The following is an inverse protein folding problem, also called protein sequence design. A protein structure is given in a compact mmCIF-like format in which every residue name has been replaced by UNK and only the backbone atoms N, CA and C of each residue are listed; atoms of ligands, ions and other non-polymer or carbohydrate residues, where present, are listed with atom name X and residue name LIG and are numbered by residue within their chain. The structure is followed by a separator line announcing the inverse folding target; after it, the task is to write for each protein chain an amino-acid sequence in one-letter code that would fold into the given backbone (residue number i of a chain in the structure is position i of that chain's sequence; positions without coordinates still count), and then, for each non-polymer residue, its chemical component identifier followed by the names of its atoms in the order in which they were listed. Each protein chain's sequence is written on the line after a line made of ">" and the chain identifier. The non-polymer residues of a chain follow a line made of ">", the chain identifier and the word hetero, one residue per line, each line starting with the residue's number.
data_IF_411825861981
#
_entry.id   IF_411825861981
#
_cell.length_a   1.000
_cell.length_b   1.000
_cell.length_c   1.000
_cell.angle_alpha   90.00
_cell.angle_beta   90.00
_cell.angle_gamma   90.00
#
_symmetry.space_group_name_H-M   'P 1'
#
loop_
_entity.id
_entity.type
_entity.pdbx_description
1 polymer ?
#
# COMPACT_ATOMS: atom_id res chain seq x y z
N UNK A 1 22.69 -9.23 16.39
CA UNK A 1 22.72 -8.45 15.13
C UNK A 1 21.70 -7.42 15.19
N UNK A 2 21.95 -6.18 14.61
CA UNK A 2 20.13 -5.02 14.99
C UNK A 2 19.78 -5.37 13.79
N UNK A 3 18.61 -5.90 14.02
CA UNK A 3 17.01 -6.15 12.63
C UNK A 3 17.46 -5.60 11.55
N UNK A 4 17.00 -6.01 10.63
CA UNK A 4 17.24 -4.85 9.31
C UNK A 4 16.36 -5.08 8.67
N UNK A 5 15.66 -4.13 7.95
CA UNK A 5 14.08 -4.77 7.33
C UNK A 5 14.93 -4.78 5.48
N UNK A 6 13.88 -5.64 5.33
CA UNK A 6 14.70 -6.53 4.08
C UNK A 6 12.99 -6.57 2.86
N UNK A 7 12.87 -4.97 2.11
CA UNK A 7 11.85 -4.96 1.26
C UNK A 7 11.96 -5.75 0.01
N UNK A 8 10.71 -6.07 -0.66
CA UNK A 8 10.46 -6.82 -1.55
C UNK A 8 10.70 -5.72 -3.00
N UNK A 9 11.59 -5.23 -4.22
CA UNK A 9 11.50 -4.29 -4.88
C UNK A 9 11.13 -4.48 -6.09
N UNK A 10 10.20 -4.01 -6.93
CA UNK A 10 9.37 -3.56 -8.06
C UNK A 10 10.64 -3.60 -8.95
N UNK A 11 10.99 -4.53 -10.07
CA UNK A 11 11.95 -4.30 -11.00
C UNK A 11 11.87 -2.96 -11.95
N UNK A 12 10.29 -2.40 -12.42
CA UNK A 12 10.06 -1.06 -13.10
C UNK A 12 10.53 0.15 -12.28
N UNK A 13 10.46 0.42 -10.68
CA UNK A 13 10.62 1.15 -10.03
C UNK A 13 12.34 1.04 -9.89
N UNK A 14 12.59 0.02 -9.52
CA UNK A 14 14.15 0.09 -9.24
C UNK A 14 15.22 0.31 -10.73
N UNK A 15 14.25 -0.11 -11.89
CA UNK A 15 15.21 0.78 -12.74
C UNK A 15 15.29 2.11 -13.31
N UNK A 16 14.70 3.23 -12.35
CA UNK A 16 15.06 4.61 -11.74
C UNK A 16 16.03 4.38 -10.65
N UNK A 17 16.42 3.94 -9.83
CA UNK A 17 17.31 3.74 -8.85
C UNK A 17 18.30 5.20 -9.26
N UNK A 18 18.59 4.86 -10.50
CA UNK A 18 20.13 6.04 -10.84
C UNK A 18 19.83 7.41 -11.12
N UNK A 19 17.82 7.69 -10.86
CA UNK A 19 17.76 9.11 -10.98
C UNK A 19 17.45 9.19 -9.14
N UNK A 20 17.87 8.69 -8.50
CA UNK A 20 17.59 8.85 -7.29
C UNK A 20 16.08 8.37 -6.84
N UNK A 21 15.36 7.61 -7.25
CA UNK A 21 13.94 6.87 -6.64
C UNK A 21 13.94 5.35 -5.82
N UNK A 22 14.21 5.99 -4.80
CA UNK A 22 14.14 4.48 -4.04
C UNK A 22 13.12 4.12 -3.26
N UNK A 23 12.25 3.16 -3.17
CA UNK A 23 10.85 2.37 -2.71
C UNK A 23 11.19 0.90 -1.99
N UNK A 24 10.11 0.50 -1.38
CA UNK A 24 10.38 -0.82 -0.85
C UNK A 24 8.57 -1.33 -0.56
N UNK A 25 8.36 -2.42 -0.88
CA UNK A 25 7.16 -3.28 -0.24
C UNK A 25 7.81 -3.98 0.85
N UNK A 26 7.78 -3.51 2.43
CA UNK A 26 8.44 -3.73 3.11
C UNK A 26 7.43 -5.01 3.95
N UNK A 27 8.46 -6.42 4.16
CA UNK A 27 7.42 -7.68 4.87
C UNK A 27 7.56 -7.47 5.93
N UNK A 28 7.18 -8.33 7.00
CA UNK A 28 6.94 -8.50 8.31
C UNK A 28 8.06 -8.47 9.17
N UNK A 29 9.45 -9.01 8.31
CA UNK A 29 10.61 -9.05 9.16
C UNK A 29 11.16 -8.05 9.47
N UNK A 30 12.38 -8.42 10.14
CA UNK A 30 13.58 -7.32 10.50
C UNK A 30 12.86 -6.38 11.46
N UNK A 31 12.26 -6.35 12.27
CA UNK A 31 11.83 -5.39 13.20
C UNK A 31 11.89 -5.82 14.34
N UNK A 32 11.58 -5.07 15.73
CA UNK A 32 11.55 -5.74 16.92
C UNK A 32 10.29 -6.23 17.88
N UNK A 33 9.54 -6.03 17.35
CA UNK A 33 7.56 -6.15 17.63
C UNK A 33 7.80 -7.64 18.11
N UNK A 34 6.92 -8.41 18.28
CA UNK A 34 6.99 -9.94 19.21
C UNK A 34 5.70 -10.39 19.33
N UNK A 35 5.25 -11.77 19.35
CA UNK A 35 4.28 -12.29 19.16
C UNK A 35 3.61 -11.78 17.61
N UNK A 36 1.84 -11.70 17.79
CA UNK A 36 1.52 -11.78 16.51
C UNK A 36 2.04 -10.24 16.19
N UNK A 37 2.31 -9.44 16.42
CA UNK A 37 3.02 -8.88 15.82
C UNK A 37 4.67 -8.76 14.87
N UNK A 38 5.62 -10.13 15.39
CA UNK A 38 6.32 -10.36 14.75
C UNK A 38 6.74 -10.32 13.46
N UNK A 39 7.88 -9.12 12.95
CA UNK A 39 8.51 -8.50 13.64
C UNK A 39 8.51 -6.87 13.39
N UNK A 40 8.27 -6.59 12.45
CA UNK A 40 8.21 -5.16 11.84
C UNK A 40 6.96 -4.33 11.73
N UNK A 41 6.20 -4.87 12.69
CA UNK A 41 5.11 -3.60 12.78
C UNK A 41 4.82 -2.60 12.86
N UNK A 42 4.31 -1.87 11.68
CA UNK A 42 4.60 0.07 12.13
C UNK A 42 3.36 0.66 11.78
N UNK A 43 2.43 -0.53 12.64
CA UNK A 43 0.84 0.28 12.03
C UNK A 43 0.61 0.82 14.04
N UNK A 44 0.61 2.29 13.79
CA UNK A 44 0.45 2.99 14.87
C UNK A 44 -0.98 2.57 15.55
N UNK A 45 -2.07 2.13 15.05
CA UNK A 45 -3.66 1.52 15.67
C UNK A 45 -3.66 0.58 16.36
N UNK A 46 -2.59 -0.40 16.14
CA UNK A 46 -2.47 -1.60 16.89
C UNK A 46 -2.18 -1.46 17.94
N UNK A 47 -2.10 -2.36 18.60
CA UNK A 47 -2.45 -2.58 20.69
C UNK A 47 -0.80 -3.70 20.90
N UNK A 48 0.21 -3.27 19.62
CA UNK A 48 1.64 -3.57 20.47
C UNK A 48 2.30 -2.43 20.68
N UNK A 49 3.57 -2.77 21.40
CA UNK A 49 3.86 -1.82 22.35
C UNK A 49 4.54 -0.18 21.57
N UNK A 50 3.86 0.49 21.75
CA UNK A 50 4.54 1.92 21.06
C UNK A 50 5.96 2.30 20.84
N UNK A 51 6.99 1.91 21.56
CA UNK A 51 7.69 2.29 21.60
C UNK A 51 8.72 1.08 20.43
N UNK A 52 8.26 -0.19 20.43
CA UNK A 52 8.19 -1.09 19.32
C UNK A 52 7.61 -0.47 18.18
N UNK A 53 6.85 0.09 17.71
CA UNK A 53 6.54 0.08 16.68
C UNK A 53 7.04 1.73 16.06
N UNK A 54 7.74 2.63 16.58
CA UNK A 54 8.69 3.97 17.12
C UNK A 54 9.58 3.14 15.87
N UNK A 55 10.17 2.33 16.98
CA UNK A 55 12.31 1.99 16.63
C UNK A 55 11.59 0.80 14.93
N UNK A 56 10.41 0.20 14.61
CA UNK A 56 11.01 0.20 13.84
C UNK A 56 10.26 0.68 12.49
N UNK A 57 9.58 1.93 12.13
CA UNK A 57 9.21 3.05 11.89
C UNK A 57 10.53 3.55 11.71
N UNK A 58 11.64 4.05 12.81
CA UNK A 58 13.26 4.33 12.07
C UNK A 58 13.82 3.49 11.41
N UNK A 59 13.88 2.11 11.38
CA UNK A 59 14.00 0.80 10.90
C UNK A 59 14.20 1.46 9.63
N UNK A 60 13.00 1.45 9.02
CA UNK A 60 12.11 2.29 7.92
C UNK A 60 12.48 3.19 6.94
N UNK A 61 12.89 4.27 7.82
CA UNK A 61 13.16 5.43 7.19
C UNK A 61 15.31 5.63 7.42
N UNK A 62 15.73 4.53 8.11
CA UNK A 62 16.96 4.49 7.79
C UNK A 62 17.61 3.34 6.48
N UNK A 63 16.27 2.43 6.12
CA UNK A 63 16.77 2.03 4.97
C UNK A 63 16.52 3.30 3.55
N UNK A 64 16.06 4.23 4.12
CA UNK A 64 15.59 5.31 2.57
C UNK A 64 17.08 6.37 3.35
N UNK A 65 17.60 6.30 4.15
CA UNK A 65 18.93 7.13 4.54
C UNK A 65 18.10 8.17 4.86
N UNK A 66 17.05 8.49 5.89
CA UNK A 66 16.75 9.77 6.49
C UNK A 66 16.13 9.50 7.48
N UNK A 67 15.71 10.10 8.63
CA UNK A 67 15.84 10.52 9.84
C UNK A 67 14.07 9.68 9.81
N UNK A 68 13.42 9.54 10.96
CA UNK A 68 12.66 8.71 11.50
C UNK A 68 11.31 10.18 11.01
N UNK A 69 11.41 11.21 10.93
CA UNK A 69 9.95 12.45 11.15
C UNK A 69 10.37 12.00 10.03
N UNK A 70 11.15 12.15 8.94
CA UNK A 70 10.88 11.92 7.14
C UNK A 70 10.29 10.79 6.87
N UNK A 71 9.94 9.83 7.71
CA UNK A 71 8.85 8.63 7.16
C UNK A 71 7.04 9.45 7.22
N UNK A 72 6.49 9.78 6.12
CA UNK A 72 4.92 10.35 6.28
C UNK A 72 4.28 9.21 6.14
N UNK A 73 3.39 8.77 6.96
CA UNK A 73 2.09 8.00 6.63
C UNK A 73 0.79 8.82 6.82
N UNK A 74 -0.37 8.75 6.91
CA UNK A 74 -1.87 9.22 6.87
C UNK A 74 -2.21 8.62 7.92
N UNK A 75 -3.47 8.84 8.49
CA UNK A 75 -4.68 8.04 8.86
C UNK A 75 -5.46 7.33 8.06
N UNK A 76 -5.65 6.52 7.52
CA UNK A 76 -6.15 5.72 6.47
C UNK A 76 -7.75 4.83 6.73
N UNK A 77 -8.13 5.77 6.45
CA UNK A 77 -9.50 5.54 6.68
C UNK A 77 -10.83 4.93 5.74
N UNK A 78 -9.74 3.78 4.72
CA UNK A 78 -10.52 3.71 3.49
C UNK A 78 -11.01 4.73 2.83
N UNK A 79 -11.12 6.03 2.20
CA UNK A 79 -11.32 6.76 1.71
C UNK A 79 -11.22 6.75 0.15
N UNK A 80 -11.21 7.79 -0.68
CA UNK A 80 -11.16 8.43 -1.87
C UNK A 80 -10.04 9.72 -1.66
N UNK A 81 -9.63 10.18 -0.50
CA UNK A 81 -8.47 11.32 0.16
C UNK A 81 -7.46 11.27 -0.52
N UNK A 82 -7.15 11.89 -0.81
CA UNK A 82 -5.12 12.06 -1.15
C UNK A 82 -4.74 13.91 -0.67
N UNK A 83 -3.55 13.26 -0.33
CA UNK A 83 -3.42 14.30 0.55
C UNK A 83 -1.73 15.06 -0.41
N UNK A 84 -1.66 16.23 -0.81
CA UNK A 84 -0.05 16.49 -0.92
C UNK A 84 0.92 16.68 0.13
N UNK A 85 2.13 16.29 0.05
CA UNK A 85 2.76 16.09 1.03
C UNK A 85 4.42 16.97 0.86
N UNK A 86 4.41 18.36 1.23
CA UNK A 86 5.55 18.82 1.21
C UNK A 86 6.63 18.84 2.11
N UNK A 87 5.69 18.05 3.43
CA UNK A 87 6.88 18.13 4.65
C UNK A 87 6.61 17.23 6.00
N UNK A 88 7.33 16.77 6.48
CA UNK A 88 6.20 16.04 7.35
C UNK A 88 5.15 16.66 8.67
N UNK A 89 4.05 15.60 8.71
CA UNK A 89 2.83 16.68 9.46
C UNK A 89 3.54 16.98 10.97
N UNK A 90 3.05 17.88 11.19
CA UNK A 90 2.96 18.77 12.74
C UNK A 90 1.89 18.27 13.19
N UNK A 91 1.83 17.47 14.54
CA UNK A 91 0.57 16.59 15.23
C UNK A 91 0.34 15.56 14.64
N UNK A 92 -1.66 15.39 14.64
CA UNK A 92 -1.68 14.12 14.12
C UNK A 92 -1.81 14.36 12.42
N UNK A 93 -1.70 13.12 12.07
CA UNK A 93 -1.52 12.85 10.60
C UNK A 93 -3.01 13.02 9.83
N UNK A 94 -3.13 13.75 8.74
CA UNK A 94 -4.60 13.56 8.50
C UNK A 94 -5.66 12.31 7.70
N UNK A 95 -6.62 12.07 7.65
CA UNK A 95 -7.71 11.11 7.19
C UNK A 95 -7.61 10.88 5.82
N UNK A 96 -6.83 10.42 5.03
CA UNK A 96 -6.86 9.80 4.10
C UNK A 96 -5.77 8.35 3.46
N UNK A 97 -6.12 8.52 2.36
CA UNK A 97 -6.02 6.82 2.04
C UNK A 97 -4.26 7.32 0.35
N UNK A 98 -4.24 8.12 0.60
CA UNK A 98 -3.03 8.53 -0.52
C UNK A 98 -2.69 9.50 -0.28
N UNK A 99 -1.16 9.62 -0.57
CA UNK A 99 0.02 10.83 -0.54
C UNK A 99 0.31 10.78 -1.93
N UNK A 100 0.71 11.92 -2.34
CA UNK A 100 1.66 12.85 -3.40
C UNK A 100 2.51 13.69 -3.01
N UNK A 101 3.78 13.81 -3.78
CA UNK A 101 5.00 14.39 -3.10
C UNK A 101 5.75 14.62 -4.29
N UNK A 102 6.05 15.91 -4.62
CA UNK A 102 7.88 16.81 -5.39
C UNK A 102 8.87 16.20 -4.90
N UNK A 103 8.42 16.35 -3.19
CA UNK A 103 9.75 16.40 -2.46
C UNK A 103 10.42 15.56 -2.34
N UNK A 104 12.19 16.22 -2.21
CA UNK A 104 13.37 15.08 -2.16
C UNK A 104 12.96 14.59 -0.66
N UNK A 105 13.94 13.60 -0.32
CA UNK A 105 14.47 13.22 1.23
C UNK A 105 13.33 12.77 1.93
N UNK A 106 12.02 13.12 1.38
CA UNK A 106 10.53 12.94 1.97
C UNK A 106 10.09 11.58 1.62
N UNK A 107 9.89 10.64 2.47
CA UNK A 107 9.42 9.24 2.19
C UNK A 107 7.83 9.28 2.54
N UNK A 108 7.07 8.84 1.84
CA UNK A 108 5.55 8.64 1.45
C UNK A 108 5.86 7.58 1.85
N UNK A 109 4.48 6.51 2.51
CA UNK A 109 4.15 5.31 2.82
C UNK A 109 2.65 5.24 3.27
N UNK A 110 2.12 4.17 2.90
CA UNK A 110 1.08 3.57 3.75
C UNK A 110 1.24 2.29 3.99
N UNK A 111 0.54 1.87 4.84
CA UNK A 111 -0.16 0.72 6.13
C UNK A 111 -1.06 -0.64 5.09
N UNK A 112 -0.51 -1.80 4.97
CA UNK A 112 -1.51 -2.51 4.89
C UNK A 112 -1.73 -3.64 5.32
N UNK A 113 -2.35 -4.68 5.40
CA UNK A 113 -2.70 -6.21 6.02
C UNK A 113 -4.13 -6.66 5.10
N UNK A 114 -3.67 -6.87 3.77
CA UNK A 114 -4.66 -7.82 3.01
C UNK A 114 -5.03 -6.11 1.58
N UNK A 115 -5.28 -5.37 2.37
CA UNK A 115 -5.69 -4.25 1.50
C UNK A 115 -4.14 -3.76 0.07
N UNK A 116 -4.71 -3.46 -1.46
CA UNK A 116 -3.44 -2.97 -2.04
C UNK A 116 -2.91 -1.94 -1.90
N UNK A 117 -1.82 -1.80 -1.76
CA UNK A 117 -0.88 -1.10 -1.57
C UNK A 117 -0.38 -0.75 -3.14
N UNK A 118 -0.71 0.58 -3.50
CA UNK A 118 -0.08 1.21 -4.91
C UNK A 118 1.46 2.32 -4.83
N UNK A 119 2.33 1.77 -4.89
CA UNK A 119 3.29 3.21 -5.62
C UNK A 119 3.78 3.76 -6.66
N UNK A 120 3.38 4.37 -7.16
CA UNK A 120 3.84 5.44 -8.15
C UNK A 120 4.77 6.10 -7.90
N UNK A 121 4.92 6.16 -9.77
CA UNK A 121 6.52 7.32 -9.78
C UNK A 121 5.80 7.82 -11.47
N UNK A 122 6.15 9.07 -11.35
CA UNK A 122 6.71 9.97 -13.27
C UNK A 122 8.44 10.54 -12.99
N UNK A 123 9.40 9.24 -12.96
CA UNK A 123 11.00 9.59 -13.06
C UNK A 123 10.86 11.03 -13.64
N UNK A 124 10.19 11.35 -14.40
CA UNK A 124 10.34 12.89 -15.85
C UNK A 124 10.21 14.11 -15.15
N UNK A 125 8.95 14.11 -14.18
CA UNK A 125 8.12 15.00 -13.28
C UNK A 125 8.84 15.06 -12.28
N UNK A 126 9.15 13.62 -11.43
CA UNK A 126 9.82 14.25 -10.31
C UNK A 126 8.55 13.96 -9.16
N UNK A 127 7.47 12.94 -9.85
CA UNK A 127 6.60 13.36 -8.64
C UNK A 127 6.28 11.63 -8.45
N UNK A 128 5.89 11.30 -6.72
CA UNK A 128 5.95 10.20 -7.00
C UNK A 128 4.36 9.88 -5.53
N UNK A 129 3.88 8.76 -5.82
CA UNK A 129 2.62 8.77 -4.88
C UNK A 129 2.37 7.17 -4.17
N UNK A 130 2.13 7.30 -2.72
CA UNK A 130 1.58 5.79 -2.39
C UNK A 130 0.09 6.07 -1.77
N UNK A 131 -0.65 5.08 -2.59
CA UNK A 131 -2.22 4.71 -2.27
C UNK A 131 -2.38 3.65 -1.43
N UNK A 132 -3.52 3.64 -0.52
CA UNK A 132 -3.95 2.38 -0.12
C UNK A 132 -5.35 2.10 -0.89
N UNK A 133 -5.21 0.82 -1.37
CA UNK A 133 -6.17 0.78 -2.40
C UNK A 133 -7.06 -0.43 -2.09
N UNK A 134 -7.73 -0.41 -0.40
CA UNK A 134 -8.36 -1.03 -0.46
C UNK A 134 -9.58 -1.27 -0.98
N UNK A 135 -11.11 -2.74 -1.14
CA UNK A 135 -11.88 -2.85 -2.22
C UNK A 135 -12.43 -1.73 -1.69
N UNK A 136 -12.96 -0.46 -1.00
CA UNK A 136 -13.80 0.25 -0.95
C UNK A 136 -13.43 1.59 -1.71
N UNK A 137 -12.13 1.91 -1.28
CA UNK A 137 -11.41 2.90 -1.62
C UNK A 137 -11.44 3.18 -3.31
N UNK A 138 -11.03 1.35 -3.65
CA UNK A 138 -10.57 1.32 -5.33
C UNK A 138 -12.25 1.88 -5.93
N UNK A 139 -13.26 0.91 -5.14
CA UNK A 139 -14.76 1.29 -6.00
C UNK A 139 -15.10 2.39 -6.24
N UNK A 140 -14.81 3.61 -4.83
CA UNK A 140 -14.78 4.92 -4.69
C UNK A 140 -13.85 5.80 -5.70
N UNK A 141 -13.02 5.38 -6.01
CA UNK A 141 -11.93 5.89 -7.78
C UNK A 141 -11.22 6.88 -6.93
N UNK A 142 -10.39 6.04 -5.68
CA UNK A 142 -9.03 6.38 -5.08
C UNK A 142 -7.37 6.44 -6.32
N UNK A 143 -8.11 5.57 -7.07
CA UNK A 143 -7.06 5.23 -8.10
C UNK A 143 -6.65 6.55 -9.21
N UNK A 144 -7.81 6.91 -9.59
CA UNK A 144 -7.96 8.02 -10.38
C UNK A 144 -7.86 9.65 -9.65
N UNK A 145 -8.25 9.40 -8.56
CA UNK A 145 -7.82 10.78 -7.91
C UNK A 145 -6.53 10.71 -7.42
N UNK A 146 -5.67 9.66 -6.93
CA UNK A 146 -4.32 9.91 -6.94
C UNK A 146 -3.80 10.03 -8.37
N UNK A 147 -3.94 9.55 -9.49
CA UNK A 147 -3.85 9.73 -10.59
C UNK A 147 -3.47 11.07 -11.25
N UNK A 148 -4.37 11.77 -10.96
CA UNK A 148 -5.46 13.07 -11.14
C UNK A 148 -4.35 14.37 -10.13
N UNK A 149 -4.10 14.27 -9.11
CA UNK A 149 -3.40 14.86 -7.96
C UNK A 149 -2.35 14.85 -8.79
N UNK A 150 -1.44 13.61 -8.98
CA UNK A 150 -0.05 13.55 -9.93
C UNK A 150 0.33 14.61 -10.51
N UNK A 151 -1.01 14.32 -11.84
CA UNK A 151 -1.29 15.35 -12.75
C UNK A 151 -1.08 17.09 -12.39
N UNK A 152 -2.05 17.24 -11.52
CA UNK A 152 -1.73 18.58 -10.80
C UNK A 152 -0.29 18.59 -10.51
N UNK A 153 0.39 17.83 -10.09
CA UNK A 153 1.92 18.06 -9.76
C UNK A 153 2.50 17.68 -10.72
N UNK A 154 2.73 17.85 -11.83
CA UNK A 154 3.69 17.75 -13.60
C UNK A 154 3.83 16.17 -14.08
N UNK A 155 3.03 15.18 -12.86
CA UNK A 155 3.29 13.92 -13.67
C UNK A 155 2.37 13.68 -14.74
N UNK A 156 2.56 13.03 -15.74
CA UNK A 156 1.80 12.69 -16.94
C UNK A 156 1.56 11.12 -17.39
N UNK A 157 0.76 10.66 -17.55
CA UNK A 157 -0.18 9.31 -17.13
C UNK A 157 0.66 8.33 -18.00
N UNK A 158 1.47 8.28 -19.37
CA UNK A 158 2.17 7.51 -20.32
C UNK A 158 3.68 7.52 -19.71
N UNK A 159 4.17 8.53 -18.78
CA UNK A 159 5.01 7.94 -17.97
C UNK A 159 5.22 8.02 -16.38
N UNK A 160 3.82 7.83 -15.99
CA UNK A 160 3.87 7.29 -15.10
C UNK A 160 3.97 5.57 -14.67
N UNK A 161 4.28 4.99 -13.80
CA UNK A 161 4.87 4.07 -13.15
C UNK A 161 4.13 3.34 -12.50
N UNK A 162 3.04 2.64 -12.20
CA UNK A 162 2.16 1.98 -10.83
C UNK A 162 2.37 0.69 -11.13
N UNK A 163 2.95 -0.01 -9.04
CA UNK A 163 3.20 -0.80 -8.98
C UNK A 163 2.01 -1.12 -8.12
N UNK A 164 1.37 -2.56 -8.44
CA UNK A 164 0.45 -2.84 -6.92
C UNK A 164 1.42 -4.13 -6.82
N UNK A 165 1.55 -3.41 -4.77
CA UNK A 165 2.25 -4.51 -4.67
C UNK A 165 2.03 -5.43 -3.35
N UNK A 166 2.49 -6.56 -2.35
CA UNK A 166 1.40 -7.88 -1.93
C UNK A 166 0.24 -6.87 -1.09
N UNK A 167 -0.49 -7.83 -1.61
CA UNK A 167 -1.81 -7.98 -0.84
C UNK A 167 -2.81 -9.26 -1.23
N UNK A 168 -3.98 -9.62 -0.69
CA UNK A 168 -4.44 -10.65 -0.39
C UNK A 168 -4.95 -10.94 -2.10
N UNK A 169 -4.62 -12.39 -1.94
CA UNK A 169 -4.45 -13.02 -3.47
C UNK A 169 -5.90 -13.83 -3.40
N UNK A 170 -6.67 -13.37 -4.90
CA UNK A 170 -7.95 -13.75 -5.17
C UNK A 170 -8.60 -15.65 -4.65
N UNK A 171 -7.58 -16.04 -4.51
CA UNK A 171 -7.91 -17.81 -4.09
C UNK A 171 -8.54 -17.28 -2.30
N UNK A 172 -7.62 -16.43 -1.58
CA UNK A 172 -8.05 -16.10 -0.36
C UNK A 172 -9.26 -14.85 0.28
N UNK A 173 -9.83 -14.50 -0.94
CA UNK A 173 -10.54 -13.25 -0.57
C UNK A 173 -11.82 -13.42 -0.54
N UNK A 174 -12.63 -14.61 0.20
CA UNK A 174 -14.01 -14.71 -0.03
C UNK A 174 -14.50 -13.73 0.59
N UNK A 175 -15.92 -13.61 -0.01
CA UNK A 175 -16.65 -12.52 0.25
C UNK A 175 -18.08 -12.94 0.29
N UNK A 176 -19.31 -12.09 0.96
CA UNK A 176 -21.10 -12.00 1.07
C UNK A 176 -21.23 -12.28 -0.25
N UNK A 177 -22.44 -12.37 -0.83
CA UNK A 177 -23.40 -11.24 -1.30
C UNK A 177 -23.43 -10.23 -1.27
N UNK A 178 -23.42 -9.76 -0.19
CA UNK A 178 -23.81 -7.98 0.20
C UNK A 178 -22.45 -7.25 -0.32
N UNK A 179 -21.71 -7.97 -0.16
CA UNK A 179 -20.01 -7.63 -0.82
C UNK A 179 -20.20 -7.22 -2.37
N UNK A 180 -20.64 -8.44 -3.20
CA UNK A 180 -20.62 -8.57 -4.54
C UNK A 180 -21.86 -7.89 -5.04
N UNK A 181 -22.62 -7.22 -4.50
CA UNK A 181 -23.95 -6.74 -4.67
C UNK A 181 -23.74 -4.90 -5.00
N UNK A 182 -22.77 -4.49 -3.49
CA UNK A 182 -22.35 -3.03 -3.60
C UNK A 182 -21.81 -3.11 -5.01
N UNK A 183 -20.47 -3.63 -5.49
CA UNK A 183 -19.98 -3.95 -7.10
C UNK A 183 -20.99 -3.91 -8.14
N UNK A 184 -21.82 -4.46 -8.44
CA UNK A 184 -22.96 -4.72 -9.19
C UNK A 184 -23.86 -3.34 -9.51
N UNK A 185 -24.41 -2.87 -8.23
CA UNK A 185 -24.68 -1.81 -8.08
C UNK A 185 -24.24 -0.34 -8.92
N UNK A 186 -22.95 -0.29 -8.65
CA UNK A 186 -22.17 0.64 -9.06
C UNK A 186 -22.10 0.05 -10.53
N UNK A 187 -21.55 -1.06 -11.12
CA UNK A 187 -21.70 -1.12 -12.02
C UNK A 187 -21.76 -2.61 -12.71
N UNK A 188 -22.19 -3.40 -13.28
CA UNK A 188 -22.58 -4.78 -13.68
C UNK A 188 -21.16 -5.19 -14.53
N UNK A 189 -20.43 -4.64 -15.10
CA UNK A 189 -19.16 -4.87 -15.49
C UNK A 189 -18.41 -5.73 -14.82
N UNK A 190 -18.21 -5.26 -13.30
CA UNK A 190 -17.65 -5.43 -11.82
C UNK A 190 -17.89 -7.29 -11.80
N UNK A 191 -18.88 -7.70 -12.05
CA UNK A 191 -19.21 -8.96 -11.88
C UNK A 191 -17.91 -10.01 -12.46
N UNK A 192 -17.11 -9.48 -13.25
CA UNK A 192 -15.87 -10.12 -13.72
C UNK A 192 -14.96 -10.87 -12.87
N UNK A 193 -14.84 -10.12 -12.01
CA UNK A 193 -13.78 -9.82 -10.85
C UNK A 193 -14.55 -10.77 -9.73
N UNK A 194 -15.30 -11.81 -9.68
CA UNK A 194 -15.91 -12.14 -8.52
C UNK A 194 -15.95 -13.64 -9.41
N UNK A 195 -15.83 -14.64 -8.55
CA UNK A 195 -16.11 -16.32 -8.89
C UNK A 195 -16.95 -16.57 -7.35
N UNK A 196 -17.91 -17.36 -8.23
CA UNK A 196 -19.09 -18.11 -7.32
C UNK A 196 -17.70 -19.16 -6.27
N UNK A 197 -18.07 -19.39 -4.79
CA UNK A 197 -17.50 -21.04 -4.39
C UNK A 197 -19.16 -21.74 -3.78
N UNK A 198 -17.96 -23.03 -3.49
CA UNK A 198 -19.58 -23.89 -3.12
C UNK A 198 -20.45 -23.45 -1.84
N UNK A 199 -20.13 -22.19 -1.65
CA UNK A 199 -20.94 -22.00 -0.26
C UNK A 199 -21.82 -20.64 -0.89
N UNK A 200 -23.11 -20.67 -0.57
CA UNK A 200 -24.37 -20.27 -0.89
C UNK A 200 -23.98 -18.47 -0.68
N UNK A 201 -24.10 -17.70 -1.86
CA UNK A 201 -24.10 -16.40 -1.39
C UNK A 201 -23.17 -16.39 -1.01
N UNK A 202 -22.00 -16.77 -1.36
CA UNK A 202 -20.85 -16.28 -1.41
C UNK A 202 -19.84 -16.25 -2.36
N UNK A 203 -18.90 -15.72 -2.70
CA UNK A 203 -18.13 -15.24 -3.81
C UNK A 203 -16.14 -15.20 -3.48
N UNK A 204 -15.25 -15.14 -4.68
CA UNK A 204 -14.09 -15.04 -4.43
C UNK A 204 -13.90 -13.74 -5.04
N UNK A 205 -13.16 -12.71 -4.60
CA UNK A 205 -12.97 -11.63 -5.19
C UNK A 205 -11.53 -11.39 -5.62
N UNK A 206 -11.57 -10.67 -6.64
CA UNK A 206 -10.18 -10.56 -7.80
C UNK A 206 -9.88 -9.00 -7.29
N UNK A 207 -9.06 -9.04 -6.09
CA UNK A 207 -8.89 -7.62 -5.88
C UNK A 207 -7.64 -7.08 -6.92
N UNK A 208 -6.63 -7.88 -6.94
CA UNK A 208 -5.35 -7.78 -8.08
C UNK A 208 -6.20 -7.26 -9.62
N UNK A 209 -6.89 -7.97 -10.18
CA UNK A 209 -7.30 -7.79 -11.30
C UNK A 209 -8.18 -6.99 -11.31
N UNK A 210 -8.95 -6.64 -10.06
CA UNK A 210 -10.08 -5.23 -9.92
C UNK A 210 -9.35 -3.70 -10.05
N UNK A 211 -8.16 -3.89 -9.36
CA UNK A 211 -7.15 -2.79 -8.95
C UNK A 211 -5.90 -2.44 -10.55
N UNK A 212 -5.57 -3.70 -11.16
CA UNK A 212 -4.74 -3.78 -12.46
C UNK A 212 -5.16 -2.76 -13.47
N UNK A 213 -6.72 -3.64 -13.92
CA UNK A 213 -7.17 -2.97 -14.51
C UNK A 213 -7.88 -1.59 -14.46
N UNK A 214 -8.17 -0.67 -13.20
CA UNK A 214 -8.23 0.43 -13.33
C UNK A 214 -6.91 1.23 -13.70
N UNK A 215 -6.26 0.84 -12.76
CA UNK A 215 -4.66 1.42 -13.25
C UNK A 215 -4.55 1.48 -14.84
N UNK A 216 -4.80 0.44 -15.55
CA UNK A 216 -4.66 0.11 -17.17
C UNK A 216 -5.86 1.29 -17.56
N UNK A 217 -6.98 1.29 -17.21
CA UNK A 217 -8.11 2.15 -17.87
C UNK A 217 -7.66 3.29 -17.62
N UNK A 218 -6.71 3.78 -16.29
CA UNK A 218 -6.42 5.15 -16.24
C UNK A 218 -5.02 5.93 -17.20
N UNK A 219 -4.44 4.31 -18.25
CA UNK A 219 -3.79 5.04 -19.02
C UNK A 219 -1.90 4.71 -18.51
N UNK A 220 -1.64 4.30 -17.19
CA UNK A 220 -0.44 4.60 -16.43
C UNK A 220 0.18 3.02 -16.95
N UNK A 221 1.54 2.69 -16.73
CA UNK A 221 2.04 1.74 -17.09
C UNK A 221 1.87 0.69 -15.51
N UNK A 222 1.96 -0.23 -15.91
CA UNK A 222 1.33 -0.92 -14.56
C UNK A 222 2.09 -2.49 -14.56
N UNK A 223 2.59 -2.62 -13.41
CA UNK A 223 2.66 -3.93 -13.16
C UNK A 223 2.14 -4.51 -11.41
N UNK A 224 2.27 -5.69 -10.69
CA UNK A 224 1.84 -6.42 -10.04
C UNK A 224 3.05 -7.27 -9.46
N UNK A 225 3.19 -7.24 -8.25
CA UNK A 225 4.32 -8.01 -7.19
C UNK A 225 4.02 -9.36 -7.30
N UNK A 226 2.84 -9.92 -7.49
CA UNK A 226 2.14 -10.90 -7.46
C UNK A 226 2.01 -11.86 -5.83
N UNK A 227 2.09 -11.09 -4.47
CA UNK A 227 2.56 -11.96 -3.67
C UNK A 227 1.37 -12.16 -2.70
N UNK A 228 0.38 -12.81 -2.16
CA UNK A 228 0.02 -12.99 -1.61
C UNK A 228 -0.44 -12.99 0.36
N UNK A 229 -0.63 -11.98 0.62
CA UNK A 229 -0.18 -11.83 2.32
C UNK A 229 -0.99 -12.72 2.92
N UNK A 230 -2.13 -13.36 2.95
CA UNK A 230 -2.80 -14.10 3.69
C UNK A 230 -1.69 -15.80 3.05
N UNK A 231 -1.62 -15.95 1.95
CA UNK A 231 -0.93 -17.09 2.03
C UNK A 231 0.45 -17.02 2.37
N UNK A 232 0.98 -15.89 2.66
CA UNK A 232 2.67 -16.27 2.71
C UNK A 232 2.50 -15.07 3.72
N UNK A 233 2.54 -16.31 5.17
CA UNK A 233 2.10 -15.98 6.70
C UNK A 233 3.66 -15.57 7.14
N UNK A 234 4.68 -16.35 6.48
CA UNK A 234 6.16 -15.80 7.02
C UNK A 234 6.67 -14.62 6.43
N UNK A 235 6.34 -13.98 5.63
CA UNK A 235 6.26 -12.34 4.97
C UNK A 235 5.11 -11.35 5.53
N UNK A 236 4.03 -11.60 5.59
CA UNK A 236 3.17 -10.54 5.56
C UNK A 236 2.35 -10.71 6.55
N UNK A 237 1.83 -9.34 7.19
CA UNK A 237 0.44 -9.67 8.36
C UNK A 237 -0.57 -9.90 7.26
N UNK A 238 -1.99 -10.07 7.88
CA UNK A 238 -2.66 -10.68 7.23
C UNK A 238 -4.11 -10.39 8.13
N UNK A 239 -4.83 -9.57 7.64
CA UNK A 239 -6.13 -8.98 8.54
C UNK A 239 -7.16 -10.28 8.63
N UNK A 240 -7.22 -10.63 6.79
CA UNK A 240 -8.02 -11.99 6.92
C UNK A 240 -7.56 -13.37 7.70
N UNK A 241 -6.44 -13.62 7.88
CA UNK A 241 -5.37 -14.48 8.56
C UNK A 241 -6.19 -14.50 10.07
N UNK A 242 -5.59 -13.21 10.80
CA UNK A 242 -5.78 -13.28 11.93
C UNK A 242 -7.65 -13.18 12.12
N UNK A 243 -8.47 -12.61 11.34
CA UNK A 243 -10.06 -12.97 11.62
C UNK A 243 -10.27 -14.72 11.54
N UNK A 244 -9.34 -15.46 10.99
CA UNK A 244 -9.76 -16.50 10.99
C UNK A 244 -9.09 -17.52 11.68
N UNK A 245 -8.01 -17.09 12.40
CA UNK A 245 -7.84 -17.67 13.94
C UNK A 245 -8.10 -16.65 14.97
N UNK A 246 -9.10 -16.24 14.67
CA UNK A 246 -9.51 -15.22 15.96
C UNK A 246 -8.65 -14.53 17.11
N UNK A 247 -8.03 -13.99 16.41
CA UNK A 247 -6.81 -13.33 16.78
C UNK A 247 -7.41 -11.99 17.09
N UNK A 248 -6.78 -11.33 18.52
CA UNK A 248 -7.41 -10.11 19.02
C UNK A 248 -7.25 -8.74 18.41
N UNK A 249 -5.94 -8.77 17.30
CA UNK A 249 -5.43 -7.59 16.68
C UNK A 249 -4.24 -8.58 16.03
N UNK A 250 -3.75 -7.55 14.99
CA UNK A 250 -3.04 -7.81 13.70
C UNK A 250 -1.49 -6.72 13.47
N UNK A 251 -0.62 -7.21 13.43
CA UNK A 251 0.09 -5.70 12.62
C UNK A 251 -0.25 -5.98 11.59
N UNK A 252 0.60 -4.57 10.45
CA UNK A 252 0.99 -4.26 9.38
C UNK A 252 2.04 -3.32 8.86
N UNK A 253 2.21 -4.21 7.55
CA UNK A 253 3.41 -3.73 6.52
C UNK A 253 3.33 -2.21 6.28
N UNK A 254 4.12 -1.66 5.96
CA UNK A 254 4.15 -0.30 5.05
C UNK A 254 5.03 -0.71 3.89
N UNK A 255 4.19 -0.13 2.41
CA UNK A 255 4.88 0.34 1.33
C UNK A 255 4.88 1.67 1.41
N UNK A 256 6.67 1.73 0.84
CA UNK A 256 6.95 3.45 1.12
C UNK A 256 7.82 3.65 -0.29
N UNK A 257 8.12 4.93 -0.78
CA UNK A 257 9.00 5.44 -1.89
C UNK A 257 9.33 6.76 -1.42
N UNK A 258 10.89 7.10 -2.04
CA UNK A 258 11.22 7.97 -1.85
C UNK A 258 12.20 8.66 -3.27
N UNK A 259 12.21 10.28 -3.46
CA UNK A 259 12.88 10.82 -4.38
C UNK A 259 14.44 11.23 -3.64
N UNK A 260 14.96 10.42 -3.92
CA UNK A 260 16.49 11.25 -3.51
C UNK A 260 16.96 12.03 -3.66
N UNK A 261 17.58 13.22 -3.25
CA UNK A 261 19.14 14.56 -3.85
C UNK A 261 20.17 13.26 -4.68
N UNK A 262 19.94 14.27 -6.00
CA UNK A 262 21.53 13.30 -6.55
C UNK A 262 22.53 14.26 -5.81
N UNK A 263 23.35 13.61 -4.50
CA UNK A 263 24.75 14.04 -4.20
C UNK A 263 25.67 14.23 -5.31
#
# INVERSE_FOLDING_TARGET
>A
MNPVPIPILAKDLSAFHHQGLKHGFFTRQGGLSKSLYQSLNVGQSSNDYPEHIAQNRTLIAHYFDVEAQNLVTVNQIHSCEVVIVDQAFIGSPPQADALVTTRKDLVIGILTADCGPILFADPQAGVIAATHAGWRGSLNGIIEKTIAVMEKQGAKRQSTIAVLGPCIGPCHYEVTGEFYDQFIDCHSKYQKYFLKTDKINHFRFNLWAFIINQLTEAGVNVSCVELCTYKDEKHFFSYRRAIHRNEPDYGRQISAIMLKNKR
#
